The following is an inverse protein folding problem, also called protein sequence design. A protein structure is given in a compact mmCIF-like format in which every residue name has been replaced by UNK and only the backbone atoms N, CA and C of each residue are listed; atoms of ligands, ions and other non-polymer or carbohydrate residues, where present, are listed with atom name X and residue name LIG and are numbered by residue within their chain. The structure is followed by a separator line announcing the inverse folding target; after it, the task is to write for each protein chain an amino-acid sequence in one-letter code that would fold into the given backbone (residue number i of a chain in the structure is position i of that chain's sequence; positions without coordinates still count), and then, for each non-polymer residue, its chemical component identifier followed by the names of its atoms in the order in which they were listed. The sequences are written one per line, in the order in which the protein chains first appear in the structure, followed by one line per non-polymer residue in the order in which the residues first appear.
data_IF_786276766805
#
_entry.id   IF_786276766805
#
_cell.length_a   1.000
_cell.length_b   1.000
_cell.length_c   1.000
_cell.angle_alpha   90.00
_cell.angle_beta   90.00
_cell.angle_gamma   90.00
#
_symmetry.space_group_name_H-M   'P 1'
#
loop_
_entity.id
_entity.type
_entity.pdbx_description
1 polymer ?
#
# COMPACT_ATOMS: atom_id res chain seq x y z
N UNK A 1 5.48 26.13 21.66
CA UNK A 1 5.46 25.24 20.33
C UNK A 1 3.96 25.21 20.44
N UNK A 2 3.53 24.90 21.20
CA UNK A 2 1.60 24.81 20.57
C UNK A 2 0.74 25.18 19.47
N UNK A 3 1.38 26.39 19.22
CA UNK A 3 0.44 27.04 18.54
C UNK A 3 0.45 26.78 16.88
N UNK A 4 0.98 25.61 16.40
CA UNK A 4 0.82 25.59 14.44
C UNK A 4 -0.56 24.41 14.53
N UNK A 5 -1.02 24.11 15.56
CA UNK A 5 -2.29 22.94 15.29
C UNK A 5 -3.44 23.57 15.96
N UNK A 6 -3.57 24.91 15.90
CA UNK A 6 -4.81 25.52 16.95
C UNK A 6 -6.30 25.26 15.72
N UNK A 7 -5.90 25.20 14.86
CA UNK A 7 -6.93 24.61 13.63
C UNK A 7 -6.87 23.11 12.47
N UNK A 8 -6.80 22.38 13.58
CA UNK A 8 -6.72 20.79 12.93
C UNK A 8 -8.49 20.50 12.88
N UNK A 9 -8.69 19.70 12.40
CA UNK A 9 -9.85 18.79 12.27
C UNK A 9 -9.37 17.81 11.86
N UNK A 10 -10.48 16.66 12.34
CA UNK A 10 -10.54 15.31 11.68
C UNK A 10 -11.69 15.05 10.70
N UNK A 11 -10.99 14.22 9.66
CA UNK A 11 -12.07 13.81 8.25
C UNK A 11 -12.48 12.76 8.55
N UNK A 12 -13.76 12.61 9.20
CA UNK A 12 -14.36 11.34 8.97
C UNK A 12 -14.30 10.91 7.50
N UNK A 13 -14.20 9.43 7.78
CA UNK A 13 -14.15 9.01 6.84
C UNK A 13 -14.80 7.40 6.79
N UNK A 14 -15.27 7.06 7.88
CA UNK A 14 -16.05 6.08 8.45
C UNK A 14 -16.93 5.65 7.29
N UNK A 15 -17.15 4.45 6.42
CA UNK A 15 -18.05 4.48 5.30
C UNK A 15 -19.10 4.46 5.64
N UNK A 16 -20.51 4.60 4.48
CA UNK A 16 -21.65 4.16 5.16
C UNK A 16 -22.56 3.24 4.56
N UNK A 17 -21.47 2.61 3.61
CA UNK A 17 -22.47 1.87 2.68
C UNK A 17 -21.12 0.75 1.66
N UNK A 18 -19.83 0.51 2.37
CA UNK A 18 -18.70 -0.08 2.11
C UNK A 18 -18.41 -0.66 2.88
N UNK A 19 -17.59 -1.90 2.35
CA UNK A 19 -16.98 -3.06 4.08
C UNK A 19 -15.91 -1.68 4.33
N UNK A 20 -15.98 -1.95 5.86
CA UNK A 20 -14.80 -0.80 6.89
C UNK A 20 -13.59 -1.45 6.51
N UNK A 21 -12.34 -0.62 6.53
CA UNK A 21 -10.69 -1.45 6.51
C UNK A 21 -10.34 -1.62 5.24
N UNK A 22 -11.31 -1.17 4.09
CA UNK A 22 -10.90 -1.62 2.38
C UNK A 22 -9.92 -0.64 2.68
N UNK A 23 -8.11 -1.54 2.09
CA UNK A 23 -7.25 -0.96 1.69
C UNK A 23 -7.36 0.04 0.47
N UNK A 24 -8.33 -0.60 -0.36
CA UNK A 24 -8.16 0.34 -2.04
C UNK A 24 -9.08 1.73 -2.11
N UNK A 25 -9.87 1.41 -0.81
CA UNK A 25 -10.94 2.72 -1.03
C UNK A 25 -9.79 3.65 0.20
N UNK A 26 -9.17 3.46 1.41
CA UNK A 26 -8.86 4.23 2.16
C UNK A 26 -7.58 4.85 1.44
N UNK A 27 -6.71 3.85 0.55
CA UNK A 27 -5.83 4.24 -0.42
C UNK A 27 -5.79 5.71 -0.97
N UNK A 28 -7.31 5.93 -1.87
CA UNK A 28 -7.75 6.13 -2.66
C UNK A 28 -7.78 8.31 -2.13
N UNK A 29 -8.42 7.73 -0.94
CA UNK A 29 -8.69 8.90 0.12
C UNK A 29 -7.95 9.97 -0.09
N UNK A 30 -6.18 9.75 0.42
CA UNK A 30 -5.52 10.75 0.66
C UNK A 30 -5.25 11.50 -0.84
N UNK A 31 -5.51 10.68 -1.84
CA UNK A 31 -5.29 11.50 -2.90
C UNK A 31 -6.73 12.35 -3.44
N UNK A 32 -8.07 12.39 -3.30
CA UNK A 32 -9.03 13.06 -3.18
C UNK A 32 -9.10 14.24 -2.49
N UNK A 33 -8.64 13.93 -1.42
CA UNK A 33 -8.14 15.30 -0.68
C UNK A 33 -7.39 16.35 -0.88
N UNK A 34 -6.10 15.52 -1.78
CA UNK A 34 -5.19 17.11 -1.57
C UNK A 34 -5.28 17.66 -2.92
N UNK A 35 -5.89 16.78 -3.81
CA UNK A 35 -6.19 16.83 -5.45
C UNK A 35 -7.33 17.55 -6.04
N UNK A 36 -8.41 16.96 -5.29
CA UNK A 36 -9.84 17.36 -6.07
C UNK A 36 -10.60 18.24 -4.61
N UNK A 37 -10.52 17.52 -3.33
CA UNK A 37 -11.61 18.36 -2.33
C UNK A 37 -11.06 19.11 -1.85
N UNK A 38 -9.84 19.85 -1.74
CA UNK A 38 -8.61 20.83 -1.51
C UNK A 38 -10.02 21.68 0.17
N UNK A 39 -9.84 21.11 1.32
CA UNK A 39 -10.04 21.85 2.03
C UNK A 39 -9.19 22.37 3.01
N UNK A 40 -9.72 23.99 3.64
CA UNK A 40 -8.71 24.82 3.75
C UNK A 40 -8.26 24.07 5.01
N UNK A 41 -7.38 24.59 5.71
CA UNK A 41 -6.80 24.45 7.14
C UNK A 41 -5.75 23.10 7.20
N UNK A 42 -5.89 22.53 8.08
CA UNK A 42 -5.80 21.20 8.20
C UNK A 42 -6.21 20.03 8.81
N UNK A 43 -6.71 19.09 8.03
CA UNK A 43 -6.89 17.90 8.09
C UNK A 43 -6.28 16.58 8.84
N UNK A 44 -6.90 15.94 9.19
CA UNK A 44 -6.71 14.40 9.68
C UNK A 44 -7.25 13.86 9.07
N UNK A 45 -6.89 12.46 8.82
CA UNK A 45 -7.49 11.19 8.63
C UNK A 45 -6.64 9.99 9.73
N UNK A 46 -7.50 9.52 10.17
CA UNK A 46 -7.34 8.11 11.19
C UNK A 46 -7.89 6.89 10.61
N UNK A 47 -7.41 5.81 9.82
CA UNK A 47 -8.02 4.65 9.83
C UNK A 47 -7.55 3.08 10.09
N UNK A 48 -7.93 2.21 9.80
CA UNK A 48 -7.53 1.14 10.11
C UNK A 48 -7.52 0.41 8.60
N UNK A 49 -6.72 -0.67 8.36
CA UNK A 49 -6.92 -1.64 6.95
C UNK A 49 -7.22 -3.20 7.60
N UNK A 50 -7.93 -3.45 6.54
CA UNK A 50 -8.07 -5.48 6.70
C UNK A 50 -6.47 -6.07 6.35
N UNK A 51 -5.70 -7.07 6.33
CA UNK A 51 -4.67 -7.45 5.93
C UNK A 51 -4.41 -7.02 4.66
N UNK A 52 -3.24 -6.12 4.61
CA UNK A 52 -2.74 -5.67 3.45
C UNK A 52 -1.37 -5.47 3.37
N UNK A 53 -0.81 -5.21 1.92
CA UNK A 53 0.61 -4.91 1.75
C UNK A 53 0.24 -3.72 0.85
N UNK A 54 0.88 -2.23 1.29
CA UNK A 54 0.79 -0.73 0.60
C UNK A 54 1.93 -1.08 0.40
N UNK A 55 2.35 -1.09 -0.83
CA UNK A 55 4.02 -0.97 -1.64
C UNK A 55 3.74 0.44 -2.63
N UNK A 56 4.63 1.16 -2.29
CA UNK A 56 5.69 2.36 -2.80
C UNK A 56 5.10 2.52 -5.05
N UNK A 57 4.66 3.26 -4.65
CA UNK A 57 4.93 3.87 -6.45
C UNK A 57 5.98 3.74 -7.41
N UNK A 58 7.04 3.34 -6.71
CA UNK A 58 8.31 2.99 -7.45
C UNK A 58 8.49 1.45 -7.06
N UNK A 59 8.37 0.59 -6.59
CA UNK A 59 8.50 -0.72 -5.81
C UNK A 59 8.21 -1.58 -6.98
N UNK A 60 8.82 -2.70 -7.19
CA UNK A 60 8.88 -3.88 -7.82
C UNK A 60 8.19 -4.92 -6.87
N UNK A 61 6.70 -5.54 -7.40
CA UNK A 61 5.93 -5.97 -5.82
C UNK A 61 6.61 -7.40 -6.27
N UNK A 62 7.49 -8.22 -7.17
CA UNK A 62 7.92 -9.22 -6.94
C UNK A 62 9.47 -9.36 -5.96
N UNK A 63 9.99 -7.89 -5.82
CA UNK A 63 11.00 -7.95 -5.19
C UNK A 63 10.87 -7.87 -3.99
N UNK A 64 9.69 -7.25 -3.64
CA UNK A 64 9.09 -6.78 -2.14
C UNK A 64 7.91 -7.44 -1.51
N UNK A 65 7.38 -8.12 -2.11
CA UNK A 65 6.89 -8.94 -1.76
C UNK A 65 6.27 -10.50 -1.95
N UNK A 66 5.78 -11.34 -0.78
CA UNK A 66 5.86 -12.93 -1.40
C UNK A 66 4.46 -12.74 -1.53
N UNK A 67 4.22 -12.90 -2.99
CA UNK A 67 2.59 -12.83 -3.81
C UNK A 67 1.84 -13.66 -3.21
N UNK A 68 2.44 -15.07 -3.29
CA UNK A 68 1.97 -16.32 -2.51
C UNK A 68 1.48 -16.87 -1.65
N UNK A 69 2.20 -16.08 -0.68
CA UNK A 69 1.92 -15.71 0.81
C UNK A 69 0.58 -14.79 0.84
N UNK A 70 0.80 -13.56 0.45
CA UNK A 70 -0.55 -12.74 0.26
C UNK A 70 -2.36 -13.40 -0.55
N UNK A 71 -1.72 -14.05 -1.63
CA UNK A 71 -2.84 -15.07 -1.77
C UNK A 71 -3.50 -15.92 -1.22
N UNK A 72 -2.74 -16.81 -0.03
CA UNK A 72 -3.19 -17.86 0.60
C UNK A 72 -4.00 -17.22 1.72
N UNK A 73 -3.24 -15.98 1.75
CA UNK A 73 -3.93 -15.75 3.77
C UNK A 73 -4.79 -14.41 3.37
N UNK A 74 -5.58 -14.42 2.09
CA UNK A 74 -6.08 -13.38 1.87
C UNK A 74 -5.85 -12.01 2.42
N UNK A 75 -4.37 -11.56 1.79
CA UNK A 75 -3.76 -10.04 2.09
C UNK A 75 -4.21 -9.50 0.66
N UNK A 76 -4.38 -8.35 0.72
CA UNK A 76 -4.16 -7.25 -0.34
C UNK A 76 -3.54 -6.90 -0.59
N UNK A 77 -2.83 -6.69 -2.28
CA UNK A 77 -1.79 -5.78 -2.43
C UNK A 77 -2.33 -4.71 -3.23
N UNK A 78 -2.13 -3.70 -2.60
CA UNK A 78 -2.46 -1.97 -2.71
C UNK A 78 -1.27 -1.18 -2.97
N UNK A 79 -0.94 -0.53 -4.84
CA UNK A 79 0.08 0.79 -4.56
C UNK A 79 -0.49 1.76 -4.62
N UNK A 80 -0.05 2.36 -3.45
CA UNK A 80 -0.21 3.71 -2.75
C UNK A 80 1.10 4.79 -4.33
N UNK A 81 0.43 6.26 -3.87
CA UNK A 81 1.16 7.13 -4.79
C UNK A 81 2.24 7.74 -4.30
N UNK A 82 2.28 7.54 -3.22
CA UNK A 82 3.64 8.09 -2.47
C UNK A 82 4.82 6.66 -2.51
N UNK A 83 6.22 7.42 -2.72
CA UNK A 83 7.57 6.85 -2.74
C UNK A 83 7.64 5.97 -1.35
N UNK A 84 8.83 5.34 -0.92
CA UNK A 84 8.89 4.64 0.17
C UNK A 84 9.04 3.20 -0.19
N UNK A 85 8.93 2.33 0.89
CA UNK A 85 8.98 0.75 1.46
C UNK A 85 7.89 -0.15 1.14
N UNK A 86 7.73 -1.14 1.12
CA UNK A 86 6.40 -1.25 1.21
C UNK A 86 6.04 -2.03 2.74
N UNK A 87 4.92 -1.75 2.93
CA UNK A 87 4.28 -1.55 4.26
C UNK A 87 3.45 -2.90 4.68
N UNK A 88 3.08 -3.97 5.90
CA UNK A 88 1.72 -4.37 5.79
C UNK A 88 1.10 -3.41 6.73
N UNK A 89 0.12 -3.95 6.80
CA UNK A 89 -1.06 -3.50 7.44
C UNK A 89 -1.87 -4.39 8.01
N UNK A 90 -2.23 -4.55 9.12
CA UNK A 90 -3.69 -5.53 9.77
C UNK A 90 -4.61 -4.74 10.47
N UNK A 91 -5.68 -5.05 11.22
CA UNK A 91 -6.03 -4.58 11.95
C UNK A 91 -5.38 -4.34 13.49
N UNK A 92 -4.07 -4.57 13.95
CA UNK A 92 -3.40 -4.10 14.62
C UNK A 92 -2.64 -2.68 14.43
N UNK A 93 -2.74 -2.36 13.00
CA UNK A 93 -2.49 -0.43 12.51
C UNK A 93 -2.99 0.45 12.42
N UNK A 94 -2.76 1.22 13.15
CA UNK A 94 -3.47 2.47 12.43
C UNK A 94 -2.89 3.31 11.51
N UNK A 95 -3.00 4.17 10.91
CA UNK A 95 -2.77 4.68 9.86
C UNK A 95 -3.51 6.28 10.35
N UNK A 96 -2.21 6.90 10.10
CA UNK A 96 -2.61 8.70 10.24
C UNK A 96 -2.16 9.65 9.36
N UNK A 97 -2.33 10.44 9.10
CA UNK A 97 -2.32 11.12 7.44
C UNK A 97 -2.82 12.79 7.75
N UNK A 98 -1.66 13.66 8.05
CA UNK A 98 -2.19 15.14 8.25
C UNK A 98 -2.25 15.55 6.28
N UNK A 99 -3.36 16.26 6.51
CA UNK A 99 -3.92 16.24 4.74
C UNK A 99 -3.93 18.52 5.12
N UNK A 100 -2.83 18.70 4.18
CA UNK A 100 -2.63 20.05 3.87
C UNK A 100 -2.76 20.56 2.24
N UNK A 101 -4.01 21.32 2.52
CA UNK A 101 -4.30 22.29 1.11
C UNK A 101 -4.13 23.78 0.81
N UNK A 102 -3.75 24.09 -0.26
CA UNK A 102 -3.66 25.52 -0.30
C UNK A 102 -2.22 25.98 0.09
N UNK A 103 -1.44 24.90 0.55
CA UNK A 103 0.21 25.01 1.04
C UNK A 103 0.89 24.23 1.08
N UNK A 104 2.16 24.76 0.54
CA UNK A 104 3.40 23.58 0.64
C UNK A 104 4.19 23.56 1.62
N UNK A 105 3.84 25.10 2.66
CA UNK A 105 4.62 24.78 4.16
C UNK A 105 4.82 23.44 5.08
N UNK A 106 6.27 22.97 5.18
CA UNK A 106 6.64 22.35 5.92
C UNK A 106 6.52 20.88 5.12
N UNK A 107 6.38 21.13 3.70
CA UNK A 107 6.23 19.63 3.01
C UNK A 107 7.61 19.44 3.11
N UNK A 108 7.87 17.73 3.38
CA UNK A 108 9.11 17.43 3.63
C UNK A 108 9.78 17.16 4.79
N UNK A 109 9.25 18.15 6.02
CA UNK A 109 9.55 18.22 7.50
C UNK A 109 8.44 17.25 8.93
N UNK A 110 8.88 15.95 8.44
CA UNK A 110 8.68 15.06 9.22
C UNK A 110 8.63 15.13 10.64
N UNK A 111 9.65 15.76 11.12
CA UNK A 111 9.07 16.56 12.34
C UNK A 111 8.12 17.25 12.69
N UNK A 112 7.76 17.57 11.98
CA UNK A 112 6.37 18.86 11.89
C UNK A 112 5.02 17.78 12.27
N UNK A 113 5.32 17.07 11.42
CA UNK A 113 4.12 16.12 11.20
C UNK A 113 3.75 15.33 12.40
N UNK A 114 4.99 14.59 12.94
CA UNK A 114 5.24 13.61 13.87
C UNK A 114 5.31 14.38 15.13
N UNK A 115 5.12 15.73 15.78
CA UNK A 115 5.26 16.21 17.08
C UNK A 115 3.71 16.02 17.73
N UNK A 116 2.48 16.20 17.11
CA UNK A 116 1.64 15.76 17.75
C UNK A 116 1.16 14.73 18.23
N UNK A 117 1.33 13.62 17.41
CA UNK A 117 1.38 12.32 17.44
C UNK A 117 2.40 11.77 18.32
N UNK A 118 3.58 12.11 18.62
CA UNK A 118 4.61 11.72 19.42
C UNK A 118 3.75 12.45 20.58
N UNK A 119 3.47 14.20 20.83
CA UNK A 119 3.34 14.54 22.17
C UNK A 119 1.97 14.12 22.76
N UNK A 120 1.09 13.66 22.27
CA UNK A 120 -0.02 12.52 22.71
C UNK A 120 0.23 11.64 22.81
N UNK A 121 1.22 10.79 22.63
CA UNK A 121 1.67 9.17 23.02
C UNK A 121 2.67 9.71 24.03
N UNK A 122 3.46 10.62 24.40
CA UNK A 122 4.00 10.85 25.40
C UNK A 122 2.77 11.76 26.34
N UNK A 123 1.82 12.30 26.24
CA UNK A 123 0.96 12.53 27.77
C UNK A 123 0.53 11.12 27.83
N UNK A 124 0.46 10.00 26.86
CA UNK A 124 -0.55 8.41 27.26
C UNK A 124 0.94 7.71 27.76
N UNK A 125 2.35 8.36 27.99
CA UNK A 125 3.00 7.76 29.00
C UNK A 125 3.71 7.08 27.69
N UNK A 126 4.16 7.30 26.75
CA UNK A 126 5.15 6.42 25.78
C UNK A 126 6.68 7.66 26.33
N UNK A 127 7.46 6.76 26.52
CA UNK A 127 9.12 7.72 26.75
C UNK A 127 9.74 7.24 25.34
N UNK A 128 10.66 8.72 25.51
CA UNK A 128 11.77 8.88 24.20
C UNK A 128 11.48 8.60 23.05
N UNK A 129 10.22 8.26 22.69
CA UNK A 129 9.78 8.38 20.96
C UNK A 129 10.61 9.91 20.63
N UNK A 130 10.78 9.61 19.58
CA UNK A 130 11.45 10.38 18.03
C UNK A 130 11.73 10.20 17.00
N UNK A 131 11.68 10.95 15.99
CA UNK A 131 11.98 10.82 14.57
C UNK A 131 13.30 10.73 14.26
N UNK A 132 13.33 9.26 13.40
CA UNK A 132 14.80 9.23 12.96
C UNK A 132 14.88 9.77 12.14
N UNK A 133 16.14 9.69 11.61
CA UNK A 133 16.87 10.22 9.94
C UNK A 133 16.66 9.51 9.13
N UNK A 134 15.36 8.29 8.46
CA UNK A 134 14.96 7.46 8.01
C UNK A 134 13.71 8.05 8.19
N UNK A 135 12.80 9.10 8.23
CA UNK A 135 11.50 9.17 8.41
C UNK A 135 10.39 8.05 9.42
N UNK A 136 11.14 7.31 9.94
CA UNK A 136 10.23 6.76 10.86
C UNK A 136 10.30 7.07 12.68
N UNK A 137 9.17 6.65 13.42
CA UNK A 137 9.16 6.94 14.66
C UNK A 137 9.32 5.84 15.31
N UNK A 138 10.28 5.98 16.38
CA UNK A 138 11.38 5.24 16.87
C UNK A 138 11.62 5.72 18.94
N UNK A 139 11.57 4.06 19.58
CA UNK A 139 11.51 4.32 20.74
C UNK A 139 12.31 3.16 21.26
N UNK A 140 13.18 3.28 22.36
CA UNK A 140 14.02 2.14 22.87
C UNK A 140 14.87 1.76 21.44
N UNK A 141 15.29 2.42 20.45
CA UNK A 141 15.97 1.50 19.08
C UNK A 141 14.92 0.73 18.19
N UNK A 142 13.64 0.73 18.40
CA UNK A 142 13.13 0.37 17.68
C UNK A 142 11.59 0.91 17.11
N UNK A 143 12.18 0.94 15.64
CA UNK A 143 10.81 1.35 15.19
C UNK A 143 9.27 0.72 15.22
N UNK A 144 8.59 1.62 15.78
CA UNK A 144 7.09 1.62 16.15
C UNK A 144 5.85 2.03 14.84
N UNK A 145 6.75 2.40 14.14
CA UNK A 145 6.19 3.31 12.66
C UNK A 145 6.81 4.05 11.64
N UNK A 146 6.36 3.89 10.38
CA UNK A 146 6.63 4.08 9.51
C UNK A 146 6.14 5.85 8.87
N UNK A 147 6.85 6.88 8.09
CA UNK A 147 6.21 7.89 7.68
C UNK A 147 6.55 7.72 6.29
N UNK A 148 5.60 8.47 5.34
CA UNK A 148 5.93 8.73 4.09
C UNK A 148 5.28 10.36 3.62
N UNK A 149 5.09 10.99 2.36
CA UNK A 149 5.07 11.83 1.79
C UNK A 149 4.15 11.86 0.52
N UNK A 150 3.01 12.19 0.61
CA UNK A 150 2.71 12.81 -1.03
C UNK A 150 2.18 13.83 -1.22
N UNK A 151 3.13 14.75 -2.24
CA UNK A 151 2.99 15.84 -3.07
C UNK A 151 2.11 15.94 -4.09
N UNK A 152 0.52 16.91 -3.47
CA UNK A 152 0.12 17.39 -4.54
C UNK A 152 0.52 18.42 -5.59
N UNK A 153 -0.28 19.17 -6.04
CA UNK A 153 0.03 20.37 -6.88
C UNK A 153 0.23 21.68 -6.21
N UNK A 154 -0.80 21.91 -4.94
CA UNK A 154 -0.74 22.46 -3.90
C UNK A 154 -1.15 22.67 -3.17
N UNK A 155 -0.77 21.10 -2.06
CA UNK A 155 -1.07 20.59 -1.21
C UNK A 155 -0.29 19.43 -1.07
N UNK A 156 -0.27 18.38 0.10
CA UNK A 156 0.00 17.41 0.62
C UNK A 156 -0.88 16.58 1.87
N UNK A 157 0.15 15.39 1.61
CA UNK A 157 -0.61 14.66 2.64
C UNK A 157 1.06 13.64 2.91
N UNK A 158 0.97 13.98 4.76
CA UNK A 158 1.93 13.60 5.19
C UNK A 158 1.68 12.39 6.67
N UNK A 159 2.26 11.47 6.77
CA UNK A 159 1.49 10.45 7.77
C UNK A 159 2.33 8.99 7.76
N UNK A 160 1.66 8.21 8.29
CA UNK A 160 2.50 7.22 8.77
C UNK A 160 1.37 5.82 9.55
N UNK A 161 1.79 5.21 10.02
CA UNK A 161 1.74 3.67 10.62
C UNK A 161 2.24 3.89 11.96
N UNK A 162 0.80 3.50 12.81
CA UNK A 162 1.29 3.30 14.66
C UNK A 162 0.71 1.33 14.29
N UNK A 163 2.11 0.73 14.23
CA UNK A 163 2.03 -0.30 14.77
C UNK A 163 1.51 -0.41 16.45
N UNK A 164 0.33 -0.80 16.40
CA UNK A 164 -0.05 -0.85 18.18
C UNK A 164 -0.10 -2.14 18.45
N UNK A 165 -0.67 -2.91 17.41
CA UNK A 165 -0.42 -4.66 18.07
C UNK A 165 -0.39 -5.61 17.00
N UNK A 166 -0.02 -4.92 15.80
CA UNK A 166 0.31 -5.67 14.47
C UNK A 166 0.65 -6.68 14.68
N UNK A 167 0.61 -7.94 13.66
CA UNK A 167 1.01 -9.35 13.52
C UNK A 167 2.31 -9.18 13.28
N UNK A 168 3.58 -9.60 13.50
CA UNK A 168 4.56 -9.27 13.28
C UNK A 168 5.35 -10.04 12.36
N UNK A 169 5.06 -11.77 12.83
CA UNK A 169 5.00 -12.86 12.15
C UNK A 169 4.83 -12.75 10.57
N UNK A 170 2.87 -12.28 10.45
CA UNK A 170 2.65 -11.89 9.05
C UNK A 170 3.10 -11.02 8.01
N UNK A 171 3.61 -9.74 9.18
CA UNK A 171 4.16 -8.75 8.30
C UNK A 171 5.55 -9.22 7.69
N UNK A 172 6.34 -10.31 8.27
CA UNK A 172 7.46 -10.84 7.61
C UNK A 172 7.55 -11.71 6.52
N UNK A 173 6.89 -12.54 7.07
CA UNK A 173 5.88 -13.35 5.73
C UNK A 173 5.37 -12.90 4.69
N UNK A 174 4.58 -11.70 4.42
CA UNK A 174 4.35 -10.92 3.25
C UNK A 174 5.40 -10.07 2.97
N UNK A 175 6.60 -9.29 3.75
CA UNK A 175 7.20 -8.53 3.00
C UNK A 175 8.49 -9.09 2.93
N UNK A 176 8.73 -10.86 2.80
CA UNK A 176 10.06 -11.47 2.18
C UNK A 176 9.79 -12.17 1.30
N UNK A 177 9.86 -11.85 0.21
CA UNK A 177 9.74 -12.54 -1.10
C UNK A 177 10.76 -14.21 -0.85
N UNK A 178 10.44 -15.23 -1.45
CA UNK A 178 11.08 -16.57 -1.41
C UNK A 178 12.53 -16.23 -2.53
N UNK A 179 12.09 -15.53 -3.40
CA UNK A 179 13.02 -15.19 -4.40
C UNK A 179 12.79 -13.53 -4.88
N UNK A 180 13.69 -12.84 -4.66
CA UNK A 180 13.64 -11.81 -5.17
C UNK A 180 14.02 -11.83 -6.60
N UNK A 181 13.37 -10.59 -7.74
CA UNK A 181 13.09 -10.43 -8.75
C UNK A 181 14.63 -9.72 -9.35
N UNK A 182 15.29 -10.40 -10.23
CA UNK A 182 16.67 -9.99 -10.43
C UNK A 182 16.46 -8.31 -11.62
N UNK A 183 15.69 -8.48 -11.81
CA UNK A 183 14.96 -7.30 -12.84
C UNK A 183 14.82 -6.26 -12.37
N UNK A 184 14.79 -6.17 -10.78
CA UNK A 184 14.40 -4.99 -10.30
C UNK A 184 14.87 -3.60 -10.40
N UNK A 185 14.57 -2.70 -10.83
CA UNK A 185 15.28 -0.91 -10.81
C UNK A 185 14.28 -0.44 -10.06
N UNK A 186 13.64 -0.99 -8.97
CA UNK A 186 12.77 -0.72 -7.86
C UNK A 186 13.55 0.10 -6.94
N UNK A 187 12.74 0.69 -5.99
CA UNK A 187 13.33 1.55 -4.21
C UNK A 187 13.24 0.02 -3.78
N UNK A 188 14.19 0.01 -2.93
CA UNK A 188 13.86 -1.16 -1.81
C UNK A 188 13.54 -1.06 -0.58
N UNK A 189 12.72 -1.79 0.50
CA UNK A 189 12.27 -1.50 1.45
C UNK A 189 13.53 -1.66 2.35
N UNK A 190 13.71 -0.46 3.52
CA UNK A 190 14.73 -0.28 4.15
C UNK A 190 14.53 -1.70 5.40
N UNK A 191 14.96 -2.49 6.09
CA UNK A 191 15.34 -3.17 7.19
C UNK A 191 15.75 -2.44 8.24
N UNK A 192 14.75 -2.85 9.56
CA UNK A 192 14.82 -2.22 10.93
C UNK A 192 14.37 -3.06 12.18
N UNK A 193 14.58 -3.10 13.18
CA UNK A 193 14.29 -4.25 14.15
C UNK A 193 12.43 -3.12 14.00
N UNK A 194 11.48 -3.42 14.61
CA UNK A 194 10.51 -3.40 14.42
C UNK A 194 9.87 -3.95 15.73
N UNK A 195 8.49 -2.72 16.65
CA UNK A 195 8.37 -3.28 18.10
C UNK A 195 6.76 -2.77 17.84
N UNK A 196 5.56 -3.56 18.44
CA UNK A 196 4.05 -2.76 18.83
C UNK A 196 4.04 -1.80 19.83
N UNK A 197 3.78 -0.42 19.44
CA UNK A 197 3.88 0.30 20.84
C UNK A 197 3.02 -0.04 21.34
N UNK A 198 2.08 -0.76 21.67
CA UNK A 198 1.27 -1.52 22.73
C UNK A 198 2.80 -2.18 23.82
N UNK A 199 3.53 -2.18 23.31
CA UNK A 199 4.41 -3.01 24.20
C UNK A 199 5.31 -1.97 24.95
N UNK A 200 5.13 -0.71 24.47
CA UNK A 200 6.26 0.83 24.73
C UNK A 200 5.23 1.67 25.93
N UNK A 201 3.96 0.91 25.90
CA UNK A 201 3.08 1.86 26.60
C UNK A 201 2.66 1.20 28.11
N UNK A 202 1.94 1.94 29.08
CA UNK A 202 1.67 1.70 30.53
C UNK A 202 0.54 0.57 30.48
N UNK A 203 0.53 -0.15 30.86
CA UNK A 203 -0.59 -1.07 31.21
C UNK A 203 -2.10 -1.03 30.60
N UNK A 204 -2.74 0.32 31.02
CA UNK A 204 -3.74 0.51 31.16
C UNK A 204 -4.34 0.82 29.55
N UNK A 205 -2.97 0.84 28.67
CA UNK A 205 -2.96 0.82 27.10
C UNK A 205 -3.31 -0.47 26.61
N UNK A 206 -2.53 -1.26 27.10
CA UNK A 206 -1.90 -2.83 26.30
C UNK A 206 -3.05 -3.73 26.57
N UNK A 207 -4.19 -3.23 27.46
CA UNK A 207 -5.30 -4.35 26.99
C UNK A 207 -6.19 -3.51 26.55
N UNK A 208 -6.38 -2.82 25.44
CA UNK A 208 -6.97 -2.22 24.49
C UNK A 208 -6.49 -2.95 23.46
N UNK A 209 -8.01 -3.04 22.65
CA UNK A 209 -8.51 -2.95 20.95
C UNK A 209 -7.71 -1.79 19.94
N UNK A 210 -7.37 -2.00 19.39
CA UNK A 210 -6.64 -1.10 18.42
C UNK A 210 -7.32 0.18 17.95
N UNK A 211 -8.93 -0.34 17.82
CA UNK A 211 -9.62 0.84 17.48
C UNK A 211 -10.43 1.27 18.93
N UNK A 212 -10.36 0.95 20.18
CA UNK A 212 -10.05 1.96 21.34
C UNK A 212 -9.18 2.55 21.91
N UNK A 213 -7.82 2.07 21.36
CA UNK A 213 -6.71 3.00 21.11
C UNK A 213 -6.50 4.41 20.48
N UNK A 214 -7.11 3.73 19.06
CA UNK A 214 -7.60 4.96 18.11
C UNK A 214 -8.19 5.86 18.52
N UNK A 215 -9.45 5.88 19.39
CA UNK A 215 -10.40 6.72 19.65
C UNK A 215 -9.32 7.75 21.14
N UNK A 216 -8.80 7.25 21.87
CA UNK A 216 -8.33 7.81 23.27
C UNK A 216 -7.40 8.48 22.37
N UNK A 217 -6.00 8.42 21.42
CA UNK A 217 -5.16 8.76 20.57
C UNK A 217 -5.86 10.15 20.29
N UNK A 218 -7.04 9.84 19.33
CA UNK A 218 -7.60 11.08 18.73
C UNK A 218 -8.17 11.98 19.38
N UNK A 219 -8.53 11.77 21.03
CA UNK A 219 -9.05 12.53 22.05
C UNK A 219 -7.89 13.04 22.86
N UNK A 220 -7.11 12.69 23.10
CA UNK A 220 -4.99 13.21 23.27
C UNK A 220 -4.80 14.11 22.30
N UNK A 221 -4.86 13.98 21.04
CA UNK A 221 -4.36 14.49 20.18
C UNK A 221 -5.15 15.86 19.78
N UNK A 222 -6.31 15.47 19.96
CA UNK A 222 -7.41 17.42 19.54
C UNK A 222 -7.29 17.76 21.25
N UNK A 223 -6.90 17.09 22.23
CA UNK A 223 -7.04 17.60 23.49
C UNK A 223 -8.40 18.00 23.53
N UNK A 224 -9.22 17.06 23.53
CA UNK A 224 -10.39 16.90 24.36
C UNK A 224 -10.95 15.61 24.90
N UNK A 225 -12.16 16.10 25.76
CA UNK A 225 -12.65 15.13 26.67
C UNK A 225 -13.44 14.20 25.99
N UNK A 226 -14.36 14.63 24.99
CA UNK A 226 -15.38 13.47 24.42
C UNK A 226 -15.26 13.85 23.23
N UNK A 227 -15.71 13.13 22.71
CA UNK A 227 -15.69 12.49 21.09
C UNK A 227 -16.30 13.68 20.30
N UNK A 228 -17.69 13.98 20.70
CA UNK A 228 -18.38 14.96 20.08
C UNK A 228 -17.27 16.24 20.07
N UNK A 229 -16.00 16.86 20.75
CA UNK A 229 -15.73 18.08 21.27
C UNK A 229 -14.97 17.82 19.59
N UNK A 230 -14.77 16.95 19.13
CA UNK A 230 -13.49 17.05 18.45
C UNK A 230 -14.13 17.52 16.82
N UNK A 231 -13.83 19.35 15.84
CA UNK A 231 -14.20 19.41 15.32
C UNK A 231 -13.42 18.23 13.88
N UNK A 232 -14.91 18.06 13.47
CA UNK A 232 -15.14 17.16 12.19
C UNK A 232 -15.70 16.99 10.94
N UNK A 233 -15.00 17.34 10.09
CA UNK A 233 -15.65 17.38 8.69
C UNK A 233 -15.95 15.73 8.19
N UNK A 234 -17.17 15.84 7.56
CA UNK A 234 -18.06 14.13 7.17
C UNK A 234 -18.13 14.44 6.11
N UNK A 235 -17.26 13.22 5.40
CA UNK A 235 -17.84 13.39 3.61
C UNK A 235 -18.70 13.26 3.38
N UNK A 236 -19.51 13.98 2.51
CA UNK A 236 -20.69 14.17 1.65
C UNK A 236 -20.50 13.12 0.31
N UNK A 237 -22.23 12.69 -0.25
CA UNK A 237 -22.55 11.43 -0.71
C UNK A 237 -21.47 11.78 -2.14
N UNK A 238 -21.29 12.97 -2.81
CA UNK A 238 -20.19 13.89 -3.79
C UNK A 238 -19.07 12.79 -3.33
N UNK A 239 -18.63 13.45 -2.45
CA UNK A 239 -17.25 13.09 -1.89
C UNK A 239 -16.77 11.35 -2.18
N UNK A 240 -17.49 10.90 -1.75
CA UNK A 240 -17.88 9.49 -1.87
C UNK A 240 -18.01 8.63 -3.20
N UNK A 241 -18.98 9.66 -4.24
CA UNK A 241 -18.64 9.24 -5.41
C UNK A 241 -17.82 9.43 -6.46
N UNK A 242 -17.05 10.20 -6.20
CA UNK A 242 -15.32 10.98 -6.43
C UNK A 242 -14.58 10.20 -6.19
N UNK A 243 -14.44 9.64 -4.33
CA UNK A 243 -13.53 8.03 -4.38
C UNK A 243 -14.14 7.18 -4.87
N UNK A 244 -15.01 7.12 -5.02
CA UNK A 244 -15.47 5.49 -5.93
C UNK A 244 -15.17 5.77 -7.34
N UNK A 245 -15.05 6.59 -7.95
CA UNK A 245 -14.12 7.41 -9.23
C UNK A 245 -12.94 7.16 -9.51
N UNK A 246 -11.99 6.95 -8.46
CA UNK A 246 -10.77 7.13 -8.25
C UNK A 246 -10.47 5.52 -8.43
N UNK A 247 -11.52 5.15 -7.27
CA UNK A 247 -11.50 3.45 -7.06
C UNK A 247 -11.54 2.79 -8.43
N UNK A 248 -12.27 3.41 -9.08
CA UNK A 248 -12.97 2.16 -10.57
C UNK A 248 -11.77 2.57 -11.62
N UNK A 249 -11.43 4.02 -11.76
CA UNK A 249 -10.15 4.39 -12.49
C UNK A 249 -8.89 4.14 -12.55
N UNK A 250 -8.31 4.16 -10.88
CA UNK A 250 -7.01 3.45 -10.64
C UNK A 250 -6.86 2.39 -9.94
N UNK A 251 -7.19 3.00 -8.18
CA UNK A 251 -6.67 1.99 -7.07
C UNK A 251 -7.37 0.24 -6.98
N UNK A 252 -8.41 0.68 -7.54
CA UNK A 252 -8.79 -0.75 -8.13
C UNK A 252 -8.46 -1.57 -9.13
N UNK A 253 -7.64 -1.27 -9.88
CA UNK A 253 -7.06 -1.48 -11.40
C UNK A 253 -5.99 -2.88 -11.08
N UNK A 254 -6.19 -4.01 -11.52
CA UNK A 254 -5.34 -4.41 -11.34
C UNK A 254 -3.89 -4.39 -12.04
N UNK A 255 -3.79 -3.70 -12.81
CA UNK A 255 -2.90 -3.26 -13.79
C UNK A 255 -1.95 -1.93 -13.12
N UNK A 256 -2.97 -1.37 -12.23
CA UNK A 256 -2.12 -0.31 -11.14
C UNK A 256 -1.55 -1.00 -9.88
N UNK A 257 -1.72 -1.98 -9.52
CA UNK A 257 -1.31 -2.57 -8.47
C UNK A 257 -0.48 -3.82 -8.38
N UNK A 258 -1.13 -4.25 -9.79
CA UNK A 258 0.63 -5.58 -10.07
C UNK A 258 1.01 -5.44 -11.38
N UNK A 259 0.73 -4.81 -12.38
CA UNK A 259 1.21 -4.17 -13.65
C UNK A 259 2.69 -2.94 -13.04
N UNK A 260 2.08 -2.40 -12.60
CA UNK A 260 3.11 -1.45 -12.93
C UNK A 260 4.60 -1.67 -12.01
N UNK A 261 5.23 -2.03 -12.49
CA UNK A 261 6.35 -2.94 -11.95
C UNK A 261 7.36 -2.43 -12.28
N UNK A 262 8.78 -1.60 -11.96
CA UNK A 262 9.84 -1.14 -12.66
C UNK A 262 10.74 -2.64 -13.48
N UNK A 263 10.93 -2.09 -14.56
CA UNK A 263 11.87 -2.96 -15.54
C UNK A 263 10.94 -3.95 -16.48
N UNK A 264 9.64 -3.97 -16.05
CA UNK A 264 8.49 -4.30 -17.39
C UNK A 264 8.08 -3.25 -18.23
N UNK A 265 8.03 -3.87 -19.35
CA UNK A 265 7.19 -2.84 -20.38
C UNK A 265 5.50 -3.05 -20.06
N UNK A 266 5.12 -4.33 -20.46
CA UNK A 266 3.85 -4.71 -20.67
C UNK A 266 3.22 -5.39 -19.48
N UNK A 267 2.35 -5.58 -19.18
CA UNK A 267 0.97 -6.19 -18.25
C UNK A 267 -0.34 -6.60 -19.02
N UNK A 268 -0.33 -8.09 -18.74
CA UNK A 268 -2.10 -8.75 -18.93
C UNK A 268 -2.29 -9.14 -17.18
N UNK A 269 -3.05 -9.20 -17.39
CA UNK A 269 -4.26 -9.95 -16.00
C UNK A 269 -5.55 -10.87 -16.72
N UNK A 270 -6.03 -12.09 -16.50
CA UNK A 270 -7.17 -12.65 -16.74
C UNK A 270 -7.80 -13.85 -15.94
N UNK A 271 -9.24 -13.40 -15.19
CA UNK A 271 -9.67 -14.19 -14.87
C UNK A 271 -9.42 -15.72 -15.33
N UNK A 272 -9.16 -16.55 -14.28
CA UNK A 272 -9.10 -18.13 -14.70
C UNK A 272 -9.95 -18.56 -13.45
N UNK A 273 -10.60 -20.28 -13.97
CA UNK A 273 -11.38 -20.98 -13.50
C UNK A 273 -11.21 -20.72 -12.00
N UNK A 274 -9.86 -21.05 -11.17
CA UNK A 274 -8.81 -20.81 -9.77
C UNK A 274 -8.87 -19.82 -9.30
N UNK A 275 -9.34 -18.56 -10.06
CA UNK A 275 -8.85 -17.06 -9.68
C UNK A 275 -8.10 -16.31 -10.54
N UNK A 276 -7.07 -15.35 -10.68
CA UNK A 276 -6.84 -14.33 -11.24
C UNK A 276 -5.31 -14.76 -11.70
N UNK A 277 -4.99 -14.66 -13.20
CA UNK A 277 -3.44 -15.12 -13.77
C UNK A 277 -2.82 -13.55 -14.13
N UNK A 278 -2.00 -13.07 -13.75
CA UNK A 278 -1.01 -11.92 -13.85
C UNK A 278 0.26 -12.34 -14.59
N UNK A 279 0.44 -11.51 -15.70
CA UNK A 279 1.72 -11.10 -16.46
C UNK A 279 2.45 -10.04 -16.44
N UNK A 280 3.47 -9.92 -16.24
CA UNK A 280 4.23 -9.30 -16.26
C UNK A 280 6.16 -9.19 -17.09
N UNK A 281 5.92 -9.25 -18.65
CA UNK A 281 6.85 -8.58 -19.15
C UNK A 281 7.87 -7.81 -19.90
N UNK A 282 8.83 -8.00 -20.67
CA UNK A 282 9.91 -7.06 -21.30
C UNK A 282 10.32 -7.70 -22.51
N UNK A 283 10.45 -7.19 -23.58
CA UNK A 283 10.70 -7.19 -24.75
C UNK A 283 11.97 -6.33 -25.24
N UNK A 284 13.17 -7.31 -25.86
CA UNK A 284 14.24 -6.64 -26.98
C UNK A 284 14.55 -7.82 -27.94
N UNK A 285 13.92 -7.01 -29.16
CA UNK A 285 14.42 -7.55 -30.57
C UNK A 285 13.26 -8.65 -30.95
N UNK A 286 12.03 -8.30 -30.56
CA UNK A 286 10.67 -9.06 -30.46
C UNK A 286 10.59 -10.26 -29.54
N UNK A 287 11.74 -10.70 -28.62
CA UNK A 287 12.09 -11.52 -27.88
C UNK A 287 11.60 -11.06 -26.25
N UNK A 288 10.97 -11.99 -25.73
CA UNK A 288 10.73 -11.51 -24.39
C UNK A 288 12.08 -11.81 -23.43
N UNK A 289 12.37 -10.85 -23.01
CA UNK A 289 13.82 -10.21 -22.69
C UNK A 289 13.45 -10.53 -21.13
N UNK A 290 12.23 -10.49 -20.33
CA UNK A 290 12.20 -10.38 -18.84
C UNK A 290 10.94 -10.82 -18.71
N UNK A 291 10.07 -11.69 -17.61
CA UNK A 291 9.06 -12.28 -17.79
C UNK A 291 8.73 -12.63 -16.21
N UNK A 292 7.79 -12.35 -15.66
CA UNK A 292 7.25 -12.58 -14.25
C UNK A 292 5.87 -13.25 -14.13
N UNK A 293 5.31 -14.03 -13.74
CA UNK A 293 3.96 -15.24 -13.50
C UNK A 293 3.51 -14.84 -12.24
N UNK A 294 2.34 -14.17 -11.97
CA UNK A 294 1.57 -14.96 -10.57
C UNK A 294 0.17 -15.29 -11.08
N UNK A 295 0.00 -16.34 -10.48
CA UNK A 295 -1.42 -16.58 -10.58
C UNK A 295 -2.09 -16.98 -8.60
N UNK A 296 -3.15 -16.50 -8.26
CA UNK A 296 -4.03 -16.55 -7.28
C UNK A 296 -3.73 -17.99 -6.66
N UNK A 297 -3.91 -19.03 -7.30
CA UNK A 297 -4.06 -20.66 -7.33
C UNK A 297 -3.06 -21.26 -8.25
N UNK A 298 -2.27 -20.53 -8.50
CA UNK A 298 -0.73 -20.81 -9.11
C UNK A 298 0.58 -21.57 -7.74
N UNK A 299 1.07 -22.37 -8.12
CA UNK A 299 1.89 -22.58 -7.10
C UNK A 299 3.73 -22.18 -7.90
N UNK A 300 4.48 -21.64 -7.00
CA UNK A 300 5.85 -21.04 -7.33
C UNK A 300 6.33 -21.41 -8.02
N UNK A 301 6.20 -23.01 -8.52
CA UNK A 301 7.00 -23.88 -9.24
C UNK A 301 6.73 -23.69 -10.25
N UNK A 302 5.27 -23.61 -10.11
CA UNK A 302 4.37 -23.64 -12.10
C UNK A 302 4.55 -22.29 -12.49
N UNK A 303 4.49 -21.17 -11.65
CA UNK A 303 5.39 -19.92 -12.46
C UNK A 303 6.57 -19.72 -12.77
N UNK A 304 7.19 -20.58 -12.40
CA UNK A 304 8.77 -20.30 -12.62
C UNK A 304 9.33 -21.38 -13.51
N UNK A 305 8.69 -22.72 -13.71
CA UNK A 305 8.57 -23.22 -15.19
C UNK A 305 8.01 -22.42 -16.62
N UNK A 306 6.77 -21.69 -16.37
CA UNK A 306 6.33 -20.77 -17.46
C UNK A 306 7.14 -19.67 -17.80
N UNK A 307 7.67 -19.00 -16.50
CA UNK A 307 8.84 -17.95 -16.91
C UNK A 307 9.75 -18.53 -17.65
N UNK A 308 10.34 -19.69 -17.37
CA UNK A 308 11.69 -19.87 -18.28
C UNK A 308 11.44 -20.75 -19.29
N UNK A 309 9.95 -21.20 -19.54
CA UNK A 309 9.60 -21.49 -20.98
C UNK A 309 9.59 -20.13 -22.34
N UNK A 310 8.90 -19.25 -21.35
CA UNK A 310 8.38 -18.03 -22.13
C UNK A 310 10.11 -17.43 -22.15
N UNK A 311 10.61 -17.44 -21.67
CA UNK A 311 12.43 -16.57 -22.13
C UNK A 311 12.55 -16.40 -22.94
N UNK A 312 13.46 -15.71 -23.46
CA UNK A 312 13.83 -15.86 -24.94
C UNK A 312 12.68 -16.15 -26.40
N UNK A 313 11.73 -16.56 -25.51
CA UNK A 313 10.68 -17.35 -26.87
C UNK A 313 10.57 -15.62 -27.90
N UNK A 314 10.13 -15.34 -29.12
CA UNK A 314 9.76 -14.59 -30.12
C UNK A 314 8.21 -14.27 -29.66
N UNK A 315 7.28 -13.57 -29.61
CA UNK A 315 6.78 -12.75 -29.41
C UNK A 315 5.25 -12.54 -30.53
N UNK A 316 5.37 -13.85 -30.95
CA UNK A 316 4.44 -14.52 -31.68
C UNK A 316 3.69 -16.05 -31.40
N UNK A 317 2.24 -16.24 -32.39
CA UNK A 317 1.71 -17.30 -31.80
C UNK A 317 2.42 -18.70 -31.75
N UNK A 318 3.46 -18.71 -32.59
CA UNK A 318 3.38 -19.92 -32.83
C UNK A 318 4.90 -20.37 -31.98
N UNK A 319 5.83 -19.39 -31.66
CA UNK A 319 7.24 -20.07 -30.77
C UNK A 319 6.01 -19.52 -29.52
N UNK A 320 5.33 -19.22 -29.02
CA UNK A 320 4.78 -18.51 -27.51
C UNK A 320 4.32 -20.25 -27.37
N UNK A 321 3.31 -20.65 -27.89
CA UNK A 321 2.75 -22.26 -28.28
C UNK A 321 3.67 -23.04 -28.51
N UNK A 322 4.94 -23.23 -28.96
CA UNK A 322 6.00 -24.19 -29.01
C UNK A 322 6.54 -24.38 -27.45
N UNK A 323 6.82 -23.18 -27.23
CA UNK A 323 7.68 -22.90 -25.47
C UNK A 323 6.54 -23.52 -24.41
N UNK A 324 5.08 -23.17 -24.43
CA UNK A 324 4.44 -23.53 -23.55
C UNK A 324 3.64 -25.08 -23.79
N UNK A 325 3.91 -25.84 -24.98
CA UNK A 325 3.90 -27.11 -24.97
C UNK A 325 4.90 -28.14 -24.18
N UNK A 326 5.65 -27.17 -23.84
CA UNK A 326 7.14 -27.93 -23.01
C UNK A 326 6.64 -28.10 -21.74
N UNK A 327 5.94 -26.83 -21.23
CA UNK A 327 5.49 -27.00 -19.88
C UNK A 327 3.95 -28.13 -19.13
N UNK A 328 3.93 -27.69 -17.91
CA UNK A 328 2.72 -28.49 -17.72
C UNK A 328 1.17 -28.26 -17.90
N UNK A 329 1.27 -26.57 -19.02
CA UNK A 329 0.17 -26.34 -19.48
C UNK A 329 0.13 -26.44 -20.65
N UNK A 330 0.92 -27.24 -21.43
CA UNK A 330 0.97 -27.75 -22.74
C UNK A 330 -0.68 -28.72 -23.24
N UNK A 331 -0.55 -29.61 -22.45
CA UNK A 331 -1.94 -30.14 -22.59
C UNK A 331 -2.88 -29.72 -22.24
N UNK A 332 -3.55 -28.59 -21.78
CA UNK A 332 -4.16 -27.50 -21.55
C UNK A 332 -4.35 -26.90 -22.32
N UNK A 333 -5.17 -26.80 -23.65
CA UNK A 333 -5.20 -26.07 -24.72
C UNK A 333 -5.86 -24.77 -24.85
N UNK A 334 -7.20 -24.96 -23.59
CA UNK A 334 -7.58 -23.29 -23.54
C UNK A 334 -6.60 -22.42 -22.74
N UNK A 335 -5.21 -22.71 -21.53
CA UNK A 335 -4.73 -22.04 -20.85
C UNK A 335 -3.74 -21.21 -21.66
N UNK A 336 -3.24 -22.57 -22.73
CA UNK A 336 -1.97 -21.98 -23.67
C UNK A 336 -2.56 -21.11 -24.30
N UNK A 337 -3.74 -21.12 -25.40
CA UNK A 337 -4.20 -19.90 -25.89
C UNK A 337 -4.67 -18.65 -24.82
N UNK A 338 -4.97 -19.01 -23.70
CA UNK A 338 -5.30 -17.70 -22.90
C UNK A 338 -4.18 -17.52 -23.00
N UNK A 339 -2.80 -17.50 -22.42
CA UNK A 339 -1.67 -17.46 -22.05
C UNK A 339 -0.86 -16.79 -23.43
N UNK A 340 -1.28 -16.91 -24.44
CA UNK A 340 -0.77 -16.49 -25.82
C UNK A 340 -1.17 -14.93 -26.37
N UNK A 341 -2.64 -15.00 -26.00
CA UNK A 341 -3.36 -13.60 -26.45
C UNK A 341 -3.02 -13.13 -25.04
N UNK A 342 -2.38 -13.13 -24.13
CA UNK A 342 -2.53 -12.35 -22.98
C UNK A 342 -1.00 -11.78 -23.23
N UNK A 343 -0.16 -12.27 -23.87
CA UNK A 343 1.31 -11.82 -24.05
C UNK A 343 1.27 -11.09 -25.63
N UNK A 344 0.64 -11.62 -26.63
CA UNK A 344 0.13 -10.96 -27.96
C UNK A 344 -0.76 -9.35 -27.80
N UNK A 345 -1.28 -9.37 -26.43
CA UNK A 345 -2.29 -8.38 -26.82
C UNK A 345 -2.57 -8.01 -25.05
N UNK A 346 -1.18 -7.23 -24.64
CA UNK A 346 -0.70 -6.73 -23.38
C UNK A 346 -1.35 -5.31 -23.27
N UNK A 347 -1.43 -5.18 -21.62
CA UNK A 347 -2.19 -3.27 -21.78
C UNK A 347 -0.38 -2.59 -21.25
N UNK A 348 0.18 -1.12 -21.65
CA UNK A 348 1.01 -0.65 -21.89
C UNK A 348 1.14 -0.43 -20.29
N UNK A 349 2.16 -1.01 -19.55
CA UNK A 349 2.49 -0.38 -18.31
C UNK A 349 2.85 1.27 -18.04
N UNK A 350 3.19 1.74 -19.59
CA UNK A 350 3.88 3.08 -19.14
C UNK A 350 2.74 4.28 -19.77
N UNK A 351 1.48 3.95 -20.31
CA UNK A 351 0.52 4.76 -20.54
C UNK A 351 -0.53 4.77 -19.75
N UNK A 352 0.09 4.18 -18.08
CA UNK A 352 -1.20 4.53 -16.98
C UNK A 352 -0.69 5.64 -17.02
N UNK A 353 -0.73 7.03 -17.29
CA UNK A 353 -0.60 8.10 -16.29
C UNK A 353 -1.80 8.17 -15.45
N UNK A 354 -1.54 8.99 -14.28
CA UNK A 354 -1.78 9.15 -12.86
C UNK A 354 -2.01 10.84 -12.89
#
# INVERSE_FOLDING_TARGET
MKKAWINMFLIDITPKNHEPYDPIINQSIDNYLINDLKLPGHGLICYINRPSVIIGSAQNSFSEVDLHYLSQNNVDLVRRTSGGGAVYHDQGNIIFENIISGSLKHCSDYNYFAEPILSALEEMGLKGGHVSAKSALVANDHKFSGMCMIKGKDGYAAGGTLMFDMNITNARQALTPKKRDQVTRGVLSADRPITNLKNLLPATYQQMSTEAFKHELLLHLFHVKHWADIPTYHLTNTDWNNIHELVAKKYGRNVWNYGKNPGYQYYSSRKIQQGQLHINFATTDQKISAIKVFGTSMTADAADALEQALLGATLNSDSLKKNLAQTIFGSRQKLTQLITEMLLKPENTHKINI
#
